data_IF_799488825305
#
_entry.id   IF_799488825305
#
_cell.length_a   1.000
_cell.length_b   1.000
_cell.length_c   1.000
_cell.angle_alpha   90.00
_cell.angle_beta   90.00
_cell.angle_gamma   90.00
#
_symmetry.space_group_name_H-M   'P 1'
#
loop_
_entity.id
_entity.type
_entity.pdbx_description
1 polymer ?
#
# COMPACT_ATOMS: atom_id res chain seq x y z
N UNK A 1 4.56 20.16 11.01
CA UNK A 1 3.23 20.55 10.58
C UNK A 1 2.30 20.16 9.35
N UNK A 2 1.87 19.27 9.37
CA UNK A 2 1.50 18.69 8.64
C UNK A 2 -0.28 19.01 7.75
N UNK A 3 -0.01 19.10 6.63
CA UNK A 3 -1.82 19.66 5.99
C UNK A 3 -2.82 18.82 6.14
N UNK A 4 -2.76 17.82 6.95
CA UNK A 4 -4.30 17.54 7.65
C UNK A 4 -4.17 18.07 8.60
N UNK A 5 -3.19 18.65 9.75
CA UNK A 5 -3.60 19.08 11.15
C UNK A 5 -4.22 20.94 10.55
N UNK A 6 -3.67 21.46 9.50
CA UNK A 6 -4.56 22.50 9.00
C UNK A 6 -5.59 22.86 9.31
N UNK A 7 -6.09 21.94 7.95
CA UNK A 7 -7.84 21.55 7.98
C UNK A 7 -8.99 21.03 8.78
N UNK A 8 -8.38 20.25 10.34
CA UNK A 8 -8.88 20.17 11.03
C UNK A 8 -9.20 21.62 12.15
N UNK A 9 -8.20 22.01 12.32
CA UNK A 9 -8.12 23.46 13.03
C UNK A 9 -9.00 24.41 12.64
N UNK A 10 -9.51 24.53 11.07
CA UNK A 10 -10.31 26.02 10.54
C UNK A 10 -11.67 25.71 10.92
N UNK A 11 -12.09 24.50 11.51
CA UNK A 11 -13.25 23.84 11.53
C UNK A 11 -13.96 24.13 12.87
N UNK A 12 -13.78 24.48 14.31
CA UNK A 12 -14.23 24.83 14.99
C UNK A 12 -13.81 26.06 16.31
N UNK A 13 -15.26 27.00 15.63
CA UNK A 13 -14.79 28.56 16.75
C UNK A 13 -16.40 29.05 16.05
N UNK A 14 -17.53 29.09 17.04
CA UNK A 14 -18.49 30.07 17.87
C UNK A 14 -19.50 29.58 18.19
N UNK A 15 -19.96 28.88 19.47
CA UNK A 15 -21.37 29.13 19.98
C UNK A 15 -20.56 29.26 21.93
N UNK A 16 -20.76 29.90 22.10
CA UNK A 16 -20.91 30.90 23.59
C UNK A 16 -21.32 29.87 24.62
N UNK A 17 -21.18 30.25 25.61
CA UNK A 17 -21.79 29.73 27.10
C UNK A 17 -21.21 29.72 28.18
N UNK A 18 -21.26 30.76 29.31
CA UNK A 18 -20.24 30.92 30.60
C UNK A 18 -21.72 29.99 31.45
N UNK A 19 -21.29 29.10 32.17
CA UNK A 19 -21.96 28.99 33.43
C UNK A 19 -20.61 28.52 34.85
N UNK A 20 -20.83 29.04 35.64
CA UNK A 20 -19.89 29.27 36.85
C UNK A 20 -20.89 28.32 37.79
N UNK A 21 -20.47 27.42 38.35
CA UNK A 21 -20.97 26.76 39.31
C UNK A 21 -20.18 26.33 40.21
N UNK A 22 -19.99 26.60 41.67
CA UNK A 22 -18.65 25.89 42.53
C UNK A 22 -19.45 24.00 43.07
N UNK A 23 -18.31 23.21 43.61
CA UNK A 23 -18.88 21.87 43.79
C UNK A 23 -17.38 21.55 44.29
N UNK A 24 -17.42 20.93 45.47
CA UNK A 24 -16.25 20.44 45.72
C UNK A 24 -16.40 18.73 45.65
N UNK A 25 -15.20 17.92 44.77
CA UNK A 25 -15.34 16.53 45.37
C UNK A 25 -14.36 16.33 44.62
N UNK A 26 -12.92 15.72 45.51
CA UNK A 26 -12.77 13.93 45.13
C UNK A 26 -11.52 13.99 44.46
N UNK A 27 -10.65 14.08 44.69
CA UNK A 27 -9.08 13.00 44.84
C UNK A 27 -9.06 12.56 43.94
N UNK A 28 -8.15 12.07 42.75
CA UNK A 28 -7.48 11.61 42.00
C UNK A 28 -8.34 10.23 40.84
N UNK A 29 -8.07 10.50 39.77
CA UNK A 29 -7.89 9.21 39.14
C UNK A 29 -6.54 10.03 38.73
N UNK A 30 -5.80 8.94 38.40
CA UNK A 30 -4.47 9.35 37.43
C UNK A 30 -4.57 8.42 36.43
N UNK A 31 -5.27 8.94 35.43
CA UNK A 31 -5.32 8.23 34.02
C UNK A 31 -4.27 8.30 33.74
N UNK A 32 -3.06 6.58 33.91
CA UNK A 32 -2.16 6.45 33.34
C UNK A 32 -1.68 6.36 31.87
N UNK A 33 -0.98 7.73 31.53
CA UNK A 33 -0.47 8.07 30.20
C UNK A 33 0.50 6.61 29.94
N UNK A 34 -0.50 6.01 29.15
CA UNK A 34 0.23 4.26 28.25
C UNK A 34 0.80 5.59 27.57
N UNK A 35 2.61 5.68 27.54
CA UNK A 35 3.42 5.54 27.04
C UNK A 35 3.04 4.95 25.30
N UNK A 36 2.39 5.31 24.78
CA UNK A 36 2.32 4.47 23.47
C UNK A 36 3.82 4.26 23.32
N UNK A 37 3.54 2.59 23.63
CA UNK A 37 5.10 1.78 23.13
C UNK A 37 4.55 1.80 21.33
N UNK A 38 5.66 2.75 20.76
CA UNK A 38 5.95 2.93 19.19
C UNK A 38 6.18 1.17 18.97
N UNK A 39 5.52 0.86 18.56
CA UNK A 39 5.26 -0.80 18.01
C UNK A 39 4.78 -0.19 16.67
N UNK A 40 6.25 -0.06 16.46
CA UNK A 40 6.58 0.18 14.95
C UNK A 40 5.47 -0.68 13.93
N UNK A 41 4.18 -0.38 13.47
CA UNK A 41 3.11 -0.41 13.09
C UNK A 41 3.47 -1.08 11.68
N UNK A 42 3.70 -2.71 11.96
CA UNK A 42 4.79 -3.14 10.51
C UNK A 42 3.27 -2.75 9.60
N UNK A 43 4.07 -1.72 8.85
CA UNK A 43 3.20 -0.96 7.65
C UNK A 43 2.54 -2.00 7.18
N UNK A 44 1.31 -1.90 7.02
CA UNK A 44 0.36 -3.17 6.34
C UNK A 44 1.09 -3.26 4.90
N UNK A 45 1.42 -4.50 4.87
CA UNK A 45 2.43 -4.88 3.83
C UNK A 45 1.97 -4.84 2.13
N UNK A 46 1.89 -4.16 1.28
CA UNK A 46 1.29 -4.48 0.31
C UNK A 46 1.50 -5.69 -0.57
N UNK A 47 0.52 -6.46 -0.85
CA UNK A 47 0.46 -7.65 -1.10
C UNK A 47 0.11 -7.62 -2.66
N UNK A 48 0.27 -8.07 -3.35
CA UNK A 48 0.06 -8.53 -4.67
C UNK A 48 0.49 -9.95 -5.22
N UNK A 49 -0.54 -10.18 -6.50
CA UNK A 49 -0.34 -11.68 -7.17
C UNK A 49 -0.09 -11.40 -8.85
N UNK A 50 0.51 -11.95 -9.31
CA UNK A 50 1.05 -11.54 -10.58
C UNK A 50 1.10 -13.51 -11.57
N UNK A 51 0.04 -13.02 -12.15
CA UNK A 51 0.85 -15.06 -12.52
C UNK A 51 0.91 -14.71 -14.16
N UNK A 52 2.04 -15.54 -14.97
CA UNK A 52 2.32 -15.67 -15.92
C UNK A 52 1.69 -16.71 -16.75
N UNK A 53 0.83 -16.16 -18.07
CA UNK A 53 0.18 -17.00 -19.01
C UNK A 53 0.14 -17.13 -20.21
N UNK A 54 0.08 -17.65 -21.11
CA UNK A 54 -0.36 -17.29 -22.76
C UNK A 54 -1.65 -16.30 -22.74
N UNK A 55 -1.83 -15.46 -23.46
CA UNK A 55 -2.39 -14.52 -23.52
C UNK A 55 -3.27 -14.28 -24.94
N UNK A 56 -4.12 -13.70 -25.34
CA UNK A 56 -4.69 -13.85 -27.19
C UNK A 56 -4.77 -12.21 -26.63
N UNK A 57 -4.33 -11.23 -27.90
CA UNK A 57 -4.30 -10.06 -27.95
C UNK A 57 -5.07 -9.53 -29.20
N UNK A 58 -6.08 -8.73 -29.37
CA UNK A 58 -6.05 -7.99 -30.54
C UNK A 58 -5.57 -6.91 -30.65
N UNK A 59 -4.59 -6.69 -31.38
CA UNK A 59 -3.84 -5.38 -32.33
C UNK A 59 -4.93 -4.35 -33.23
N UNK A 60 -5.68 -4.75 -33.85
CA UNK A 60 -6.42 -4.56 -34.86
C UNK A 60 -7.48 -5.27 -35.04
N UNK A 61 -8.33 -4.75 -35.82
CA UNK A 61 -9.91 -5.52 -36.05
C UNK A 61 -9.30 -7.18 -36.80
N UNK A 62 -9.82 -7.97 -36.53
CA UNK A 62 -9.23 -9.51 -37.41
C UNK A 62 -7.80 -9.55 -37.59
N UNK A 63 -6.81 -9.02 -36.56
CA UNK A 63 -5.56 -9.26 -36.69
C UNK A 63 -5.07 -9.36 -34.37
N UNK A 64 -4.97 -10.76 -34.56
CA UNK A 64 -4.89 -11.45 -32.73
C UNK A 64 -3.36 -12.06 -32.85
N UNK A 65 -2.56 -11.61 -31.73
CA UNK A 65 -1.72 -12.49 -31.54
C UNK A 65 -1.54 -12.93 -30.21
N UNK A 66 -0.67 -13.81 -30.00
CA UNK A 66 -0.79 -15.25 -29.20
C UNK A 66 0.88 -14.38 -28.23
N UNK A 67 0.90 -14.21 -26.96
CA UNK A 67 1.36 -13.50 -26.34
C UNK A 67 1.80 -13.86 -25.03
N UNK A 68 2.66 -13.90 -24.25
CA UNK A 68 2.75 -14.36 -22.83
C UNK A 68 2.27 -12.83 -21.89
N UNK A 69 1.72 -12.69 -21.03
CA UNK A 69 1.13 -11.56 -20.55
C UNK A 69 1.15 -12.23 -18.78
N UNK A 70 0.32 -10.82 -18.01
CA UNK A 70 0.01 -10.88 -16.78
C UNK A 70 -1.31 -10.98 -16.13
N UNK A 71 -1.94 -11.55 -15.48
CA UNK A 71 -3.21 -11.72 -14.82
C UNK A 71 -3.93 -11.51 -15.89
N UNK A 72 -3.62 -12.42 -17.34
CA UNK A 72 -4.82 -12.42 -18.32
C UNK A 72 -4.66 -11.71 -19.26
N UNK A 73 -4.13 -10.25 -19.36
CA UNK A 73 -3.80 -8.98 -20.60
C UNK A 73 -2.54 -8.91 -20.69
N UNK A 74 -2.08 -8.49 -21.59
CA UNK A 74 -0.86 -7.53 -22.13
C UNK A 74 -1.20 -6.40 -22.81
N UNK A 75 -1.30 -5.65 -22.24
CA UNK A 75 0.06 -5.42 -20.86
C UNK A 75 -0.53 -6.01 -19.79
N UNK A 76 0.19 -6.35 -18.44
CA UNK A 76 -0.40 -6.53 -17.49
C UNK A 76 -0.74 -5.52 -16.26
N UNK A 77 -1.21 -5.78 -15.08
CA UNK A 77 -2.02 -4.68 -14.45
C UNK A 77 -0.79 -3.94 -13.59
N UNK A 78 -1.40 -2.90 -13.26
CA UNK A 78 -0.70 -1.50 -12.75
C UNK A 78 -0.62 -1.82 -11.61
N UNK A 79 0.48 -2.42 -10.76
CA UNK A 79 1.47 -2.12 -9.41
C UNK A 79 1.41 -0.66 -8.87
N UNK A 80 0.60 -0.74 -7.77
CA UNK A 80 1.10 1.10 -7.33
C UNK A 80 1.44 0.54 -5.83
N UNK A 81 2.80 0.91 -5.36
CA UNK A 81 3.31 0.79 -4.39
C UNK A 81 3.65 2.03 -3.83
N UNK A 82 3.90 2.01 -2.58
CA UNK A 82 4.60 3.41 -1.69
C UNK A 82 5.88 2.97 -0.94
N UNK A 83 6.56 4.46 -1.31
CA UNK A 83 7.76 4.46 -0.84
C UNK A 83 8.22 3.73 0.56
N UNK A 84 8.92 3.21 1.35
CA UNK A 84 8.96 3.14 2.66
C UNK A 84 8.07 1.86 2.81
N UNK A 85 7.15 1.81 2.36
CA UNK A 85 6.08 0.30 2.49
C UNK A 85 7.02 -1.27 2.22
N UNK A 86 7.10 -2.31 2.98
CA UNK A 86 7.30 -3.34 2.82
C UNK A 86 5.88 -4.12 1.56
N UNK A 87 6.33 -4.41 0.47
CA UNK A 87 5.59 -5.35 -0.34
C UNK A 87 5.86 -6.77 -0.84
N UNK A 88 4.91 -7.71 -0.35
CA UNK A 88 5.28 -8.92 -1.14
C UNK A 88 4.52 -8.92 -2.74
N UNK A 89 5.12 -9.73 -3.52
CA UNK A 89 4.57 -10.10 -4.33
C UNK A 89 4.56 -11.45 -4.99
N UNK A 90 3.60 -12.14 -5.02
CA UNK A 90 3.71 -13.95 -5.27
C UNK A 90 3.55 -14.02 -7.38
N UNK A 91 4.65 -14.21 -7.13
CA UNK A 91 5.20 -14.78 -8.58
C UNK A 91 4.44 -16.33 -9.55
N UNK A 92 3.28 -16.62 -9.96
CA UNK A 92 2.82 -17.45 -10.35
C UNK A 92 3.33 -18.25 -11.99
N UNK A 93 3.97 -18.61 -12.40
CA UNK A 93 4.23 -19.01 -13.94
C UNK A 93 3.27 -20.53 -14.21
N UNK A 94 2.57 -19.98 -14.90
CA UNK A 94 1.86 -21.19 -15.91
C UNK A 94 2.11 -21.23 -17.18
N UNK A 95 2.86 -21.02 -17.69
CA UNK A 95 3.42 -20.95 -18.96
C UNK A 95 4.43 -22.44 -19.32
N UNK A 96 4.98 -22.45 -20.41
CA UNK A 96 5.11 -23.83 -20.73
C UNK A 96 6.81 -24.18 -20.34
N UNK A 97 7.33 -22.62 -20.11
CA UNK A 97 8.84 -22.30 -20.13
C UNK A 97 9.27 -21.82 -18.82
N UNK A 98 10.59 -21.92 -17.72
CA UNK A 98 10.82 -20.60 -17.15
C UNK A 98 10.72 -19.92 -17.71
N UNK A 99 10.26 -18.71 -16.60
CA UNK A 99 10.17 -17.63 -16.93
C UNK A 99 10.51 -16.53 -15.92
N UNK A 100 11.07 -15.40 -15.89
CA UNK A 100 11.34 -14.17 -14.68
C UNK A 100 10.91 -12.93 -14.52
N UNK A 101 10.36 -12.57 -13.89
CA UNK A 101 9.91 -10.81 -13.48
C UNK A 101 11.28 -10.34 -12.74
N UNK A 102 11.26 -9.49 -14.07
CA UNK A 102 12.35 -8.42 -13.66
C UNK A 102 12.08 -6.98 -13.23
N UNK A 103 12.48 -6.24 -12.09
CA UNK A 103 11.84 -5.16 -11.31
C UNK A 103 12.75 -4.18 -11.69
N UNK A 104 12.00 -3.39 -13.39
CA UNK A 104 13.27 -2.42 -14.26
C UNK A 104 13.12 -1.34 -13.32
N UNK A 105 14.43 -1.16 -12.60
CA UNK A 105 14.37 0.75 -12.02
C UNK A 105 14.14 0.65 -10.67
N UNK A 106 14.07 -0.58 -9.93
CA UNK A 106 13.46 -0.69 -8.68
C UNK A 106 14.62 -0.79 -7.85
N UNK A 107 15.29 -0.01 -7.05
CA UNK A 107 16.16 -0.80 -5.85
C UNK A 107 15.84 -1.54 -5.01
N UNK A 108 16.04 -2.82 -5.18
CA UNK A 108 15.85 -4.55 -4.54
C UNK A 108 17.57 -4.91 -4.75
N UNK A 109 17.96 -5.54 -3.67
CA UNK A 109 18.53 -7.22 -3.34
C UNK A 109 18.76 -7.49 -5.02
N UNK A 110 19.65 -8.09 -5.28
CA UNK A 110 19.75 -9.17 -6.30
C UNK A 110 18.91 -10.21 -6.34
N UNK A 111 19.20 -10.54 -5.28
CA UNK A 111 18.59 -12.26 -4.89
C UNK A 111 16.68 -11.66 -4.99
N UNK A 112 16.16 -10.94 -5.13
CA UNK A 112 14.79 -10.93 -5.97
C UNK A 112 14.45 -10.05 -6.70
N UNK A 113 15.37 -9.53 -7.02
CA UNK A 113 15.53 -8.50 -8.76
C UNK A 113 14.85 -9.32 -10.21
N UNK A 114 15.19 -10.70 -9.90
CA UNK A 114 14.81 -11.55 -11.25
C UNK A 114 15.58 -11.43 -12.32
N UNK A 115 16.84 -11.25 -12.09
CA UNK A 115 17.58 -11.60 -13.04
C UNK A 115 18.80 -12.77 -12.91
N UNK A 116 19.35 -13.11 -14.26
CA UNK A 116 20.16 -13.91 -14.24
C UNK A 116 21.70 -13.81 -13.73
N UNK A 117 22.26 -14.02 -12.67
CA UNK A 117 23.50 -13.62 -12.71
C UNK A 117 24.28 -14.29 -12.17
#
# INVERSE_FOLDING_TARGET
MNRREFLQLAGVSALSGVSILSGCGSVVDRTATSAGSTDKRVGDTAHFSLRIAPVNVELSPNQSIQTIGYNGSAPGPLLRMKEGQQVTVEVHNDSDVPELVHWHGLYVPSEVDGAME
#
